data_IF_590089927314
#
_entry.id   IF_590089927314
#
_cell.length_a   1.000
_cell.length_b   1.000
_cell.length_c   1.000
_cell.angle_alpha   90.00
_cell.angle_beta   90.00
_cell.angle_gamma   90.00
#
_symmetry.space_group_name_H-M   'P 1'
#
loop_
_entity.id
_entity.type
_entity.pdbx_description
1 polymer ?
#
# COMPACT_ATOMS: atom_id res chain seq x y z
N UNK A 1 12.55 28.28 -18.30
CA UNK A 1 12.16 28.29 -16.35
C UNK A 1 10.65 28.69 -16.44
N UNK A 2 10.15 27.25 -16.49
CA UNK A 2 8.31 27.61 -16.64
C UNK A 2 7.96 27.77 -14.99
N UNK A 3 7.67 29.21 -14.75
CA UNK A 3 6.97 29.96 -13.74
C UNK A 3 6.23 29.08 -12.74
N UNK A 4 6.13 29.43 -11.71
CA UNK A 4 5.10 28.38 -10.93
C UNK A 4 3.48 28.67 -11.41
N UNK A 5 3.14 27.34 -11.85
CA UNK A 5 2.41 26.63 -12.57
C UNK A 5 0.64 26.91 -11.56
N UNK A 6 0.20 28.35 -11.66
CA UNK A 6 -0.97 28.73 -10.88
C UNK A 6 -2.01 27.74 -10.62
N UNK A 7 -1.72 27.19 -9.94
CA UNK A 7 -2.78 26.11 -9.38
C UNK A 7 -3.18 26.82 -7.74
N UNK A 8 -4.38 27.06 -7.43
CA UNK A 8 -4.72 27.82 -6.50
C UNK A 8 -4.11 26.84 -4.89
N UNK A 9 -3.46 25.67 -5.14
CA UNK A 9 -3.50 24.58 -4.17
C UNK A 9 -1.65 24.24 -4.37
N UNK A 10 -1.31 24.93 -4.82
CA UNK A 10 0.32 24.75 -5.16
C UNK A 10 0.91 25.07 -3.74
N UNK A 11 1.74 23.86 -3.43
CA UNK A 11 2.40 24.00 -2.15
C UNK A 11 2.34 23.41 -0.97
N UNK A 12 0.58 23.16 -1.50
CA UNK A 12 0.06 21.92 -0.12
C UNK A 12 1.02 20.91 0.05
N UNK A 13 0.58 20.08 0.72
CA UNK A 13 1.08 18.71 1.33
C UNK A 13 0.51 17.64 1.76
N UNK A 14 0.18 16.45 1.10
CA UNK A 14 -1.02 15.48 2.07
C UNK A 14 -0.51 13.91 1.72
N UNK A 15 -1.07 12.80 1.97
CA UNK A 15 -0.63 11.57 2.19
C UNK A 15 -1.82 10.92 0.94
N UNK A 16 -0.88 10.09 0.74
CA UNK A 16 -1.22 10.05 -1.08
C UNK A 16 -2.39 8.66 -0.23
N UNK A 17 -3.94 8.52 -1.10
CA UNK A 17 -4.32 7.69 -0.53
C UNK A 17 -4.89 6.68 -1.44
N UNK A 18 -4.81 6.45 -2.82
CA UNK A 18 -4.83 6.00 -3.50
C UNK A 18 -3.80 6.15 -5.21
N UNK A 19 -3.14 5.06 -5.88
CA UNK A 19 -2.87 5.55 -6.88
C UNK A 19 -3.46 4.51 -8.05
N UNK A 20 -3.94 5.38 -9.01
CA UNK A 20 -4.39 4.58 -10.25
C UNK A 20 -3.19 4.48 -11.15
N UNK A 21 -2.50 3.36 -11.53
CA UNK A 21 -1.57 3.09 -12.28
C UNK A 21 -1.77 3.33 -14.17
N UNK A 22 -3.09 2.78 -13.96
CA UNK A 22 -3.77 2.57 -15.80
C UNK A 22 -3.62 4.41 -16.07
N UNK A 23 -4.28 4.84 -15.30
CA UNK A 23 -4.52 6.19 -15.89
C UNK A 23 -3.52 7.48 -15.57
N UNK A 24 -2.41 7.10 -14.62
CA UNK A 24 -1.40 7.67 -14.28
C UNK A 24 -1.63 9.16 -13.11
N UNK A 25 -2.43 8.49 -12.31
CA UNK A 25 -3.30 9.45 -11.31
C UNK A 25 -3.14 9.52 -10.11
N UNK A 26 -2.89 9.85 -9.45
CA UNK A 26 -2.85 9.88 -7.96
C UNK A 26 -4.16 10.96 -6.65
N UNK A 27 -4.64 10.14 -5.80
CA UNK A 27 -5.42 10.83 -4.92
C UNK A 27 -4.73 11.46 -3.76
N UNK A 28 -4.58 12.37 -3.20
CA UNK A 28 -3.96 12.96 -2.12
C UNK A 28 -4.61 13.71 -1.08
N UNK A 29 -4.92 13.34 0.20
CA UNK A 29 -5.77 13.63 1.48
C UNK A 29 -5.83 14.99 1.28
N UNK A 30 -6.66 16.08 1.52
CA UNK A 30 -7.09 17.40 1.76
C UNK A 30 -6.32 17.84 0.59
N UNK A 31 -5.90 17.66 -0.35
CA UNK A 31 -5.87 18.44 -1.86
C UNK A 31 -7.03 18.12 -3.17
N UNK A 32 -7.48 18.97 -3.90
CA UNK A 32 -8.13 19.52 -5.54
C UNK A 32 -9.46 18.85 -4.64
N UNK A 33 -9.97 19.51 -3.76
CA UNK A 33 -10.92 19.08 -3.44
C UNK A 33 -12.15 19.64 -4.12
N UNK A 34 -13.43 18.35 -4.42
CA UNK A 34 -14.35 19.33 -5.38
C UNK A 34 -15.68 18.53 -4.60
N UNK A 35 -16.74 19.80 -4.70
CA UNK A 35 -18.08 19.03 -4.16
C UNK A 35 -18.58 18.10 -4.76
N UNK A 36 -18.75 16.94 -4.01
CA UNK A 36 -19.87 15.83 -5.06
C UNK A 36 -21.42 16.06 -3.91
N UNK A 37 -22.16 15.80 -4.62
CA UNK A 37 -23.63 15.85 -4.09
C UNK A 37 -23.90 14.41 -4.47
N UNK A 38 -24.54 13.96 -3.51
CA UNK A 38 -25.12 12.92 -2.99
C UNK A 38 -26.32 13.08 -3.23
N UNK A 39 -27.13 12.52 -3.73
CA UNK A 39 -28.67 11.80 -4.20
C UNK A 39 -29.31 11.36 -2.67
N UNK A 40 -29.90 11.69 -1.48
CA UNK A 40 -30.05 10.87 -0.74
C UNK A 40 -31.22 10.05 -1.11
N UNK A 41 -31.42 8.93 0.04
CA UNK A 41 -32.36 7.68 -0.60
C UNK A 41 -33.15 7.97 0.47
N UNK A 42 -34.04 7.93 0.45
CA UNK A 42 -35.69 8.48 1.51
C UNK A 42 -35.93 7.11 1.56
N UNK A 43 -35.81 5.72 1.04
CA UNK A 43 -36.37 4.14 1.54
C UNK A 43 -35.03 4.41 2.78
N UNK A 44 -33.88 4.53 3.09
CA UNK A 44 -32.83 4.25 4.22
C UNK A 44 -33.18 5.57 4.62
N UNK A 45 -34.13 6.76 4.77
CA UNK A 45 -33.87 7.94 5.50
C UNK A 45 -32.83 8.75 5.42
N UNK A 46 -31.86 8.67 4.35
CA UNK A 46 -30.57 9.24 3.97
C UNK A 46 -30.87 10.25 3.32
N UNK A 47 -30.94 11.97 4.09
CA UNK A 47 -30.88 12.95 3.38
C UNK A 47 -29.59 13.26 2.42
N UNK A 48 -30.11 13.43 0.96
CA UNK A 48 -29.13 14.22 0.43
C UNK A 48 -28.06 14.98 1.13
N UNK A 49 -26.72 14.51 0.83
CA UNK A 49 -25.37 15.82 1.24
C UNK A 49 -24.77 16.22 0.67
N UNK A 50 -23.95 17.16 0.54
CA UNK A 50 -22.93 17.67 -0.31
C UNK A 50 -21.38 17.92 0.72
N UNK A 51 -20.24 16.52 -0.14
CA UNK A 51 -19.28 16.52 0.59
C UNK A 51 -18.51 16.98 -0.18
N UNK A 52 -17.43 17.14 0.37
CA UNK A 52 -15.86 17.71 -0.08
C UNK A 52 -15.30 16.17 -0.40
N UNK A 53 -14.78 15.60 -1.67
CA UNK A 53 -14.28 14.68 -2.00
C UNK A 53 -12.76 15.55 -2.40
N UNK A 54 -11.86 14.75 -2.31
CA UNK A 54 -10.43 14.75 -2.54
C UNK A 54 -10.86 14.15 -4.30
N UNK A 55 -10.03 14.73 -5.13
CA UNK A 55 -10.05 14.63 -6.56
C UNK A 55 -8.53 13.88 -7.00
N UNK A 56 -8.71 12.83 -7.93
CA UNK A 56 -7.10 12.50 -8.32
C UNK A 56 -6.90 13.58 -9.74
N UNK A 57 -5.28 13.47 -9.06
CA UNK A 57 -4.41 14.12 -10.01
C UNK A 57 -3.26 14.11 -10.86
N UNK A 58 -3.25 14.26 -12.24
CA UNK A 58 -1.63 13.60 -12.61
C UNK A 58 -0.20 13.54 -11.97
N UNK A 59 0.35 12.31 -12.34
CA UNK A 59 2.09 12.14 -11.59
C UNK A 59 2.80 13.38 -11.70
N UNK A 60 2.73 14.07 -13.17
CA UNK A 60 3.50 15.50 -12.97
C UNK A 60 2.92 16.42 -12.47
N UNK A 61 1.80 16.99 -11.69
CA UNK A 61 1.61 17.97 -10.63
C UNK A 61 1.91 17.39 -9.24
N UNK A 62 2.54 16.04 -8.97
CA UNK A 62 2.95 16.03 -7.34
C UNK A 62 4.52 15.74 -7.56
N UNK A 63 5.35 16.01 -6.65
CA UNK A 63 6.64 15.69 -6.14
C UNK A 63 6.86 15.28 -4.60
N UNK A 64 7.81 14.42 -4.42
CA UNK A 64 7.78 13.62 -3.18
C UNK A 64 8.38 15.04 -2.40
N UNK A 65 8.03 15.06 -0.73
CA UNK A 65 8.46 15.59 0.02
C UNK A 65 10.13 15.19 0.22
N UNK A 66 11.21 16.10 0.19
CA UNK A 66 12.18 15.59 1.09
C UNK A 66 12.07 15.52 2.42
N UNK A 67 12.17 14.51 3.66
CA UNK A 67 12.52 14.28 4.81
C UNK A 67 13.09 15.79 5.75
N UNK A 68 14.22 16.33 5.16
CA UNK A 68 15.26 17.20 5.68
C UNK A 68 14.86 18.38 5.42
N UNK A 69 14.41 18.68 4.16
CA UNK A 69 14.28 20.26 3.97
C UNK A 69 12.70 20.45 3.72
N UNK A 70 12.01 19.68 3.73
CA UNK A 70 10.66 19.61 3.54
C UNK A 70 9.57 20.50 1.97
N UNK A 71 10.52 20.63 1.29
CA UNK A 71 10.75 20.80 0.15
C UNK A 71 9.93 19.65 -1.01
N UNK A 72 9.43 20.28 -2.26
CA UNK A 72 9.47 19.08 -3.19
C UNK A 72 10.68 18.93 -4.13
N UNK A 73 10.87 17.77 -4.22
CA UNK A 73 12.23 16.98 -4.62
C UNK A 73 12.07 16.16 -5.71
N UNK A 74 12.89 15.91 -6.51
CA UNK A 74 13.35 14.96 -7.63
C UNK A 74 14.17 13.56 -6.89
N UNK A 75 13.92 12.87 -7.13
CA UNK A 75 13.73 11.98 -6.83
C UNK A 75 14.89 10.75 -7.95
N UNK A 76 15.65 10.35 -7.56
CA UNK A 76 16.16 9.10 -7.74
C UNK A 76 16.40 7.12 -7.23
N UNK A 77 16.84 6.15 -7.69
CA UNK A 77 17.09 5.09 -7.10
C UNK A 77 18.73 4.60 -7.05
N UNK A 78 18.74 4.03 -5.62
CA UNK A 78 20.35 3.99 -5.47
C UNK A 78 19.93 2.27 -4.63
N UNK A 79 21.33 1.82 -4.85
CA UNK A 79 21.05 0.32 -3.93
C UNK A 79 22.02 0.32 -2.28
N UNK A 80 21.86 -0.17 -1.40
CA UNK A 80 22.61 -0.05 -0.42
C UNK A 80 23.32 -0.70 -0.75
N UNK A 81 24.18 -0.95 0.39
CA UNK A 81 25.21 -2.09 0.93
C UNK A 81 24.86 -3.31 0.72
N UNK A 82 23.50 -3.77 1.76
CA UNK A 82 22.84 -5.03 1.36
C UNK A 82 22.44 -5.73 0.28
N UNK A 83 22.17 -4.71 -0.34
CA UNK A 83 21.67 -5.06 -1.53
C UNK A 83 19.52 -4.15 -1.81
N UNK A 84 18.78 -3.51 -0.80
CA UNK A 84 18.23 -3.00 -0.82
C UNK A 84 17.85 -2.15 -1.47
N UNK A 85 17.23 -1.44 -2.32
CA UNK A 85 16.75 -0.43 -3.19
C UNK A 85 16.17 0.57 -2.53
N UNK A 86 16.75 1.65 -2.47
CA UNK A 86 15.82 2.96 -1.99
C UNK A 86 15.58 4.28 -2.68
N UNK A 87 15.03 4.91 -2.32
CA UNK A 87 14.99 6.68 -2.63
C UNK A 87 15.43 7.28 -2.36
N UNK A 88 16.05 8.18 -3.16
CA UNK A 88 17.22 8.97 -2.15
C UNK A 88 17.30 10.60 -3.08
N UNK A 89 16.15 11.48 -1.94
CA UNK A 89 16.19 13.22 -2.50
C UNK A 89 17.81 13.11 -3.45
N UNK A 90 17.31 14.05 -4.65
CA UNK A 90 18.38 15.18 -5.50
C UNK A 90 19.09 16.64 -4.25
N UNK A 91 18.04 16.90 -3.72
CA UNK A 91 18.72 18.08 -2.61
C UNK A 91 19.37 18.15 -1.51
N UNK A 92 18.89 17.11 -0.45
CA UNK A 92 19.93 16.49 0.43
C UNK A 92 20.53 15.50 0.65
N UNK A 93 20.15 14.72 -0.66
CA UNK A 93 20.83 13.29 -0.73
C UNK A 93 20.38 12.36 0.23
N UNK A 94 19.43 12.35 0.78
CA UNK A 94 18.57 11.81 1.91
C UNK A 94 17.47 10.59 1.58
N UNK A 95 17.34 9.66 2.22
CA UNK A 95 17.04 8.25 2.07
C UNK A 95 15.24 8.42 2.22
N UNK A 96 14.81 8.19 1.08
CA UNK A 96 12.89 8.25 1.66
C UNK A 96 12.46 6.89 1.20
N UNK A 97 12.30 6.36 2.39
CA UNK A 97 11.88 5.07 2.29
C UNK A 97 10.81 4.36 1.51
N UNK A 98 10.46 3.11 1.72
CA UNK A 98 8.70 3.40 0.98
C UNK A 98 8.14 3.09 2.17
N UNK A 99 6.71 3.73 2.88
CA UNK A 99 6.20 3.87 3.60
C UNK A 99 5.77 2.53 3.82
N UNK A 100 4.92 1.91 4.80
CA UNK A 100 4.22 0.56 4.95
C UNK A 100 3.76 0.60 4.18
N UNK A 101 2.85 -0.69 4.01
CA UNK A 101 1.39 -1.05 3.27
C UNK A 101 0.70 -0.98 4.22
N UNK A 102 -0.59 0.28 3.88
CA UNK A 102 -1.70 0.43 4.74
C UNK A 102 -2.39 -1.33 4.89
N UNK A 103 -2.39 -1.73 5.82
CA UNK A 103 -2.95 -3.40 6.05
C UNK A 103 -4.96 -3.29 6.72
N UNK A 104 -5.12 -1.94 6.93
CA UNK A 104 -6.69 -1.58 6.97
C UNK A 104 -7.53 -2.31 5.90
N UNK A 105 -6.90 -2.41 4.80
CA UNK A 105 -7.95 -2.89 3.79
C UNK A 105 -7.88 -4.18 3.43
N UNK A 106 -7.29 -4.92 4.05
CA UNK A 106 -7.24 -6.64 3.83
C UNK A 106 -8.04 -7.49 4.80
N UNK A 107 -8.74 -7.56 4.17
CA UNK A 107 -9.58 -8.44 4.71
C UNK A 107 -9.06 -9.64 5.81
N UNK A 108 -9.47 -9.24 7.05
CA UNK A 108 -8.95 -10.48 8.25
C UNK A 108 -8.61 -11.59 7.49
N UNK A 109 -7.73 -12.39 7.91
CA UNK A 109 -7.34 -13.93 7.38
C UNK A 109 -7.95 -14.73 8.59
N UNK A 110 -8.93 -15.00 8.57
CA UNK A 110 -9.22 -16.10 10.10
C UNK A 110 -8.64 -16.66 10.30
N UNK A 111 -7.70 -17.20 11.66
CA UNK A 111 -6.83 -17.71 11.99
C UNK A 111 -8.03 -19.02 12.24
N UNK A 112 -8.73 -19.30 12.37
CA UNK A 112 -9.67 -20.27 12.41
C UNK A 112 -9.63 -21.88 11.81
N UNK A 113 -8.81 -22.78 12.46
CA UNK A 113 -8.80 -23.81 11.59
C UNK A 113 -10.51 -24.44 11.40
N UNK A 114 -10.95 -24.58 10.51
CA UNK A 114 -12.29 -25.43 10.17
C UNK A 114 -12.28 -26.66 9.91
N UNK A 115 -12.91 -27.81 10.23
CA UNK A 115 -13.03 -29.36 9.62
C UNK A 115 -12.15 -29.45 8.37
N UNK A 116 -12.37 -28.43 7.44
CA UNK A 116 -11.37 -28.78 6.03
C UNK A 116 -10.40 -28.15 5.82
N UNK A 117 -9.57 -27.64 6.82
CA UNK A 117 -8.65 -26.79 7.58
C UNK A 117 -7.10 -27.93 7.55
N UNK A 118 -6.51 -28.43 7.53
CA UNK A 118 -5.28 -29.50 7.64
C UNK A 118 -4.85 -28.85 8.32
N UNK A 119 -4.45 -29.44 9.93
CA UNK A 119 -4.12 -29.53 10.76
C UNK A 119 -2.11 -28.89 10.23
N UNK A 120 -1.95 -27.37 10.86
CA UNK A 120 -0.56 -27.53 10.98
C UNK A 120 0.97 -28.14 11.14
N UNK A 121 0.47 -29.36 11.89
CA UNK A 121 1.57 -30.50 12.16
C UNK A 121 1.73 -31.25 10.76
N UNK A 122 0.40 -31.36 10.30
CA UNK A 122 0.15 -32.55 9.34
C UNK A 122 0.84 -31.84 7.67
N UNK A 123 0.76 -30.46 7.48
CA UNK A 123 1.47 -29.76 6.35
C UNK A 123 2.89 -29.47 6.97
N UNK A 124 3.86 -29.57 8.09
CA UNK A 124 4.78 -29.95 8.25
C UNK A 124 5.95 -31.19 8.34
N UNK A 125 5.09 -32.33 8.02
CA UNK A 125 5.52 -33.74 8.06
C UNK A 125 6.18 -33.65 6.55
N UNK A 126 7.50 -33.93 7.10
CA UNK A 126 8.10 -34.22 5.60
C UNK A 126 7.47 -35.75 5.39
N UNK A 127 6.86 -35.97 4.16
CA UNK A 127 6.44 -36.94 3.94
C UNK A 127 7.37 -37.95 2.79
N UNK A 128 7.85 -37.19 1.99
CA UNK A 128 8.87 -37.43 1.30
C UNK A 128 10.05 -37.61 1.76
N UNK A 129 10.83 -38.78 1.19
CA UNK A 129 12.36 -39.18 1.49
C UNK A 129 12.90 -39.83 0.31
N UNK A 130 13.88 -38.85 -0.93
CA UNK A 130 13.88 -38.99 -2.10
C UNK A 130 15.16 -40.51 -2.14
N UNK A 131 15.84 -40.47 -0.98
CA UNK A 131 16.73 -41.99 -0.91
C UNK A 131 16.13 -43.49 -1.34
N UNK A 132 15.26 -42.92 -1.58
CA UNK A 132 14.30 -44.61 -2.29
C UNK A 132 14.07 -45.64 -1.39
N UNK A 133 14.70 -45.71 -0.12
CA UNK A 133 14.18 -46.83 0.85
C UNK A 133 12.19 -47.75 1.12
N UNK A 134 12.00 -48.17 0.79
CA UNK A 134 10.91 -48.02 1.65
C UNK A 134 11.37 -48.82 2.89
N UNK A 135 11.11 -48.42 4.07
CA UNK A 135 11.37 -49.01 5.66
C UNK A 135 10.83 -47.56 6.26
N UNK A 136 9.70 -47.86 6.85
CA UNK A 136 8.68 -47.71 8.17
C UNK A 136 7.82 -48.48 8.12
N UNK A 137 7.76 -50.10 8.20
CA UNK A 137 7.60 -50.76 9.19
C UNK A 137 7.84 -50.44 10.40
N UNK A 138 6.37 -50.69 11.70
CA UNK A 138 6.71 -50.42 12.74
C UNK A 138 6.54 -49.17 12.89
N UNK A 139 4.94 -48.58 13.48
CA UNK A 139 4.23 -47.73 14.47
C UNK A 139 4.13 -48.64 15.65
N UNK A 140 4.96 -49.28 16.34
CA UNK A 140 5.04 -50.72 17.40
C UNK A 140 4.15 -49.72 18.59
N UNK A 141 2.98 -50.20 18.86
CA UNK A 141 2.13 -50.00 20.10
C UNK A 141 2.49 -50.19 21.53
N UNK A 142 3.80 -49.63 22.04
CA UNK A 142 3.02 -50.17 23.51
C UNK A 142 2.58 -49.17 24.31
N UNK A 143 2.00 -49.94 25.15
CA UNK A 143 0.87 -49.79 26.44
C UNK A 143 0.82 -48.24 27.20
#
# INVERSE_FOLDING_TARGET
VIGPRWHPECGKQGVVLEVNRKADRVRVQGVNLAPRRFKGDPDRGEKGRVEMMERSMHYSNVNLVDPVTGKATRVFRKYLEDGTKVRVSKSSGAIIPRPPPDLSRRKPISSIVTESCTADDDVWEVTYDPSGGNDSAQKTIEE
#
